data_IF_804744028263
#
_entry.id   IF_804744028263
#
_cell.length_a   1.000
_cell.length_b   1.000
_cell.length_c   1.000
_cell.angle_alpha   90.00
_cell.angle_beta   90.00
_cell.angle_gamma   90.00
#
_symmetry.space_group_name_H-M   'P 1'
#
loop_
_entity.id
_entity.type
_entity.pdbx_description
1 polymer ?
#
# COMPACT_ATOMS: atom_id res chain seq x y z
N UNK A 1 -12.58 3.66 10.82
CA UNK A 1 -12.86 4.67 10.30
C UNK A 1 -14.37 5.15 10.53
N UNK A 2 -15.50 4.63 10.80
CA UNK A 2 -16.67 4.98 11.06
C UNK A 2 -16.28 5.77 12.78
N UNK A 3 -15.86 5.54 13.38
CA UNK A 3 -15.75 6.33 14.84
C UNK A 3 -15.24 8.05 14.45
N UNK A 4 -14.24 8.27 13.87
CA UNK A 4 -13.52 9.21 13.35
C UNK A 4 -14.35 10.15 12.41
N UNK A 5 -14.96 9.68 11.40
CA UNK A 5 -16.11 10.25 10.81
C UNK A 5 -17.31 10.81 11.80
N UNK A 6 -17.89 10.23 12.68
CA UNK A 6 -18.81 10.05 13.76
C UNK A 6 -18.34 11.62 14.77
N UNK A 7 -17.18 11.46 14.75
CA UNK A 7 -16.56 12.84 15.56
C UNK A 7 -16.40 13.96 14.61
N UNK A 8 -16.38 13.87 13.10
CA UNK A 8 -16.03 15.16 12.50
C UNK A 8 -17.87 15.55 12.38
N UNK A 9 -18.75 14.72 12.27
CA UNK A 9 -20.60 15.11 11.71
C UNK A 9 -20.85 15.29 13.11
N UNK A 10 -19.91 16.08 14.18
CA UNK A 10 -21.27 16.21 15.35
C UNK A 10 -21.76 17.54 14.64
N UNK A 11 -23.02 17.45 15.31
CA UNK A 11 -23.72 19.00 14.90
C UNK A 11 -23.09 20.00 16.32
N UNK A 12 -22.40 20.12 16.96
CA UNK A 12 -21.76 21.02 18.09
C UNK A 12 -20.38 21.30 17.35
N UNK A 13 -20.58 22.54 16.78
CA UNK A 13 -19.27 23.04 16.29
C UNK A 13 -18.14 23.00 17.20
N UNK A 14 -18.11 22.91 18.82
CA UNK A 14 -17.45 22.99 19.81
C UNK A 14 -16.71 21.15 20.13
N UNK A 15 -17.90 20.59 19.59
CA UNK A 15 -17.07 19.60 19.93
C UNK A 15 -16.25 18.95 18.55
N UNK A 16 -16.35 19.39 17.45
CA UNK A 16 -16.33 18.90 16.50
C UNK A 16 -14.16 18.71 16.36
N UNK A 17 -13.54 18.44 15.98
CA UNK A 17 -11.65 18.15 16.78
C UNK A 17 -11.31 19.01 15.28
N UNK A 18 -10.43 19.44 15.91
CA UNK A 18 -9.43 20.62 15.21
C UNK A 18 -9.08 19.36 13.72
N UNK A 19 -9.01 19.91 12.48
CA UNK A 19 -8.33 19.16 11.71
C UNK A 19 -7.21 18.55 11.58
N UNK A 20 -6.17 18.87 12.61
CA UNK A 20 -4.96 18.64 12.70
C UNK A 20 -4.91 17.11 13.47
N UNK A 21 -6.25 17.38 14.44
CA UNK A 21 -5.77 16.08 15.48
C UNK A 21 -7.38 14.87 14.68
N UNK A 22 -7.50 15.60 13.45
CA UNK A 22 -8.67 15.08 12.57
C UNK A 22 -7.57 13.73 11.78
N UNK A 23 -6.45 14.66 10.93
CA UNK A 23 -5.09 14.22 10.46
C UNK A 23 -4.02 12.91 11.33
N UNK A 24 -3.97 13.20 12.14
CA UNK A 24 -3.37 12.08 13.23
C UNK A 24 -4.23 10.93 13.38
N UNK A 25 -5.55 11.04 13.71
CA UNK A 25 -6.25 9.66 14.24
C UNK A 25 -5.96 8.99 12.88
N UNK A 26 -6.35 9.88 11.35
CA UNK A 26 -6.11 9.43 10.20
C UNK A 26 -5.10 8.53 9.75
N UNK A 27 -4.08 9.37 10.69
CA UNK A 27 -2.94 8.48 9.77
C UNK A 27 -2.57 7.48 10.66
N UNK A 28 -3.23 7.00 11.85
CA UNK A 28 -3.37 6.14 12.81
C UNK A 28 -3.73 5.08 12.73
N UNK A 29 -4.91 4.92 12.01
CA UNK A 29 -6.03 4.35 11.44
C UNK A 29 -5.34 4.10 9.96
N UNK A 30 -4.86 4.35 8.90
CA UNK A 30 -3.87 4.06 7.73
C UNK A 30 -3.18 3.45 7.88
N UNK A 31 -2.31 4.10 9.08
CA UNK A 31 -0.86 3.10 9.58
C UNK A 31 -1.06 1.44 9.96
N UNK A 32 -2.20 1.23 10.88
CA UNK A 32 -3.08 0.20 11.12
C UNK A 32 -3.30 -0.56 10.25
N UNK A 33 -3.59 -0.58 9.15
CA UNK A 33 -3.99 -0.99 7.87
C UNK A 33 -2.86 -1.69 6.96
N UNK A 34 -3.95 -3.03 6.82
CA UNK A 34 -2.73 -3.77 5.56
C UNK A 34 -2.26 -2.69 4.66
N UNK A 35 -1.69 -3.03 3.56
CA UNK A 35 -1.23 -2.57 2.18
C UNK A 35 -2.68 -3.12 1.48
N UNK A 36 -2.87 -4.39 1.59
CA UNK A 36 -3.83 -4.63 0.50
C UNK A 36 -5.58 -4.13 0.87
N UNK A 37 -5.84 -3.47 2.45
CA UNK A 37 -7.31 -2.93 2.49
C UNK A 37 -7.08 -1.61 1.99
N UNK A 38 -5.70 -1.05 1.77
CA UNK A 38 -5.70 0.86 1.13
C UNK A 38 -5.65 0.58 -0.41
N UNK A 39 -6.52 1.82 -1.00
CA UNK A 39 -6.79 1.38 -2.24
C UNK A 39 -5.81 2.10 -3.14
N UNK A 40 -4.88 3.21 -2.35
CA UNK A 40 -3.61 3.61 -2.91
C UNK A 40 -2.54 3.29 -1.76
N UNK A 41 -1.49 3.04 -2.16
CA UNK A 41 -0.22 2.58 -1.64
C UNK A 41 -0.05 4.12 -0.48
N UNK A 42 0.49 3.53 0.84
CA UNK A 42 0.87 4.43 1.55
C UNK A 42 2.16 4.67 1.25
N UNK A 43 2.43 5.46 0.85
CA UNK A 43 3.72 5.86 -0.11
C UNK A 43 5.03 5.70 1.00
N UNK A 44 4.56 6.10 2.44
CA UNK A 44 5.84 5.70 3.50
C UNK A 44 5.69 4.56 3.89
N UNK A 45 5.70 3.32 3.93
CA UNK A 45 5.55 2.28 4.06
C UNK A 45 6.70 1.18 3.55
N UNK A 46 7.69 0.38 4.56
CA UNK A 46 8.39 -0.39 3.82
C UNK A 46 8.17 -1.50 2.77
N UNK A 47 6.77 -2.06 3.10
CA UNK A 47 5.35 -2.97 2.22
C UNK A 47 6.07 -2.42 0.88
N UNK A 48 5.76 -1.12 0.28
CA UNK A 48 5.88 -0.42 -0.73
C UNK A 48 7.10 -0.82 -1.65
N UNK A 49 8.64 -0.33 -0.87
CA UNK A 49 10.02 -0.42 -1.48
C UNK A 49 9.82 -2.09 -1.52
N UNK A 50 9.15 -2.47 -0.49
CA UNK A 50 9.53 -4.25 -0.88
C UNK A 50 8.74 -4.86 -2.06
N UNK A 51 7.56 -4.80 -2.04
CA UNK A 51 6.56 -5.03 -3.55
C UNK A 51 7.24 -4.32 -4.83
N UNK A 52 8.10 -3.56 -5.01
CA UNK A 52 8.81 -2.89 -6.05
C UNK A 52 9.89 -3.85 -6.17
N UNK A 53 10.26 -3.93 -5.08
CA UNK A 53 12.33 -4.71 -5.01
C UNK A 53 12.00 -6.65 -5.25
N UNK A 54 11.03 -6.79 -4.96
CA UNK A 54 10.59 -8.33 -4.90
C UNK A 54 10.75 -8.82 -6.59
N UNK A 55 9.64 -7.72 -7.05
CA UNK A 55 9.88 -8.73 -8.46
C UNK A 55 10.65 -8.20 -9.33
N UNK A 56 10.79 -6.72 -9.43
CA UNK A 56 12.42 -6.66 -9.84
C UNK A 56 13.92 -7.26 -10.00
N UNK A 57 13.98 -7.75 -8.87
CA UNK A 57 15.34 -8.52 -8.54
C UNK A 57 14.94 -10.04 -8.91
N UNK A 58 13.50 -10.58 -8.81
CA UNK A 58 13.08 -11.99 -9.57
C UNK A 58 13.50 -11.87 -10.78
N UNK A 59 12.96 -10.85 -11.91
CA UNK A 59 13.19 -10.47 -13.53
C UNK A 59 14.42 -10.25 -13.38
N UNK A 60 15.59 -9.51 -12.95
CA UNK A 60 16.90 -9.38 -12.73
C UNK A 60 17.83 -10.90 -12.37
N UNK A 61 17.38 -11.39 -11.47
CA UNK A 61 18.36 -12.74 -11.80
C UNK A 61 17.71 -13.82 -12.33
N UNK A 62 16.52 -13.45 -13.30
CA UNK A 62 16.47 -14.82 -14.25
C UNK A 62 16.93 -14.19 -15.32
N UNK A 63 17.50 -13.08 -16.07
CA UNK A 63 17.89 -12.15 -16.80
C UNK A 63 19.68 -12.59 -16.80
N UNK A 64 20.07 -12.39 -15.57
CA UNK A 64 21.46 -12.65 -15.24
C UNK A 64 21.97 -14.51 -15.01
N UNK A 65 20.54 -15.31 -14.85
CA UNK A 65 20.82 -16.75 -15.30
C UNK A 65 20.54 -17.56 -16.47
N UNK A 66 20.23 -16.01 -17.53
CA UNK A 66 19.88 -16.72 -18.78
C UNK A 66 18.53 -17.33 -19.30
N UNK A 67 17.66 -17.41 -18.30
CA UNK A 67 16.23 -17.91 -18.50
C UNK A 67 15.77 -16.81 -19.48
N UNK A 68 14.96 -17.67 -20.64
CA UNK A 68 14.58 -16.86 -21.58
C UNK A 68 13.21 -16.33 -20.77
N UNK A 69 12.41 -15.22 -21.00
CA UNK A 69 11.35 -14.47 -20.47
C UNK A 69 9.96 -14.84 -20.68
N UNK A 70 9.75 -15.41 -21.59
CA UNK A 70 9.17 -16.54 -22.90
C UNK A 70 9.69 -17.88 -22.46
N UNK A 71 8.87 -19.03 -21.78
CA UNK A 71 9.34 -19.82 -22.00
C UNK A 71 9.33 -20.92 -23.26
N UNK A 72 10.32 -21.03 -23.67
CA UNK A 72 10.92 -21.60 -25.06
C UNK A 72 10.20 -23.46 -24.91
N UNK A 73 9.05 -23.15 -25.00
CA UNK A 73 8.80 -24.57 -25.86
C UNK A 73 9.23 -25.12 -27.00
N UNK A 74 10.11 -25.72 -26.16
CA UNK A 74 11.25 -26.63 -27.41
C UNK A 74 9.53 -27.77 -28.56
N UNK A 75 8.93 -26.83 -29.28
CA UNK A 75 8.12 -27.51 -30.54
C UNK A 75 9.28 -28.00 -31.35
N UNK A 76 9.59 -28.80 -31.05
CA UNK A 76 10.14 -30.61 -31.37
C UNK A 76 10.12 -31.10 -32.36
N UNK A 77 11.06 -30.57 -33.73
CA UNK A 77 11.08 -31.11 -35.09
C UNK A 77 12.10 -31.66 -35.02
#
# INVERSE_FOLDING_TARGET
>A
MKLLIDDMVQDDATKQPNIDQCVSRLEEIVGSLSCWKLRSHSTDNIYGHVYRFFPHWYRRINIVRGIPPIPVLEMNR
#
